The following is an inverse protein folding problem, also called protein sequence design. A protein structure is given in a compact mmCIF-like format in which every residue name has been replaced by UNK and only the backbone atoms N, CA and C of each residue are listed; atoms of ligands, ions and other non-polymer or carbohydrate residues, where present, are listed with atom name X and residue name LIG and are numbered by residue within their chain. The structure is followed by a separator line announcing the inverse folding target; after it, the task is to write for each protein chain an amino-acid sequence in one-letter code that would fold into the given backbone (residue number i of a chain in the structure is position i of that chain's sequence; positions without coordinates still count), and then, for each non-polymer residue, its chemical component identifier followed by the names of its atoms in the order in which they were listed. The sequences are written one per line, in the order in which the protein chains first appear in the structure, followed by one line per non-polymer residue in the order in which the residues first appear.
data_IF_268390898581
#
_entry.id   IF_268390898581
#
_cell.length_a   1.000
_cell.length_b   1.000
_cell.length_c   1.000
_cell.angle_alpha   90.00
_cell.angle_beta   90.00
_cell.angle_gamma   90.00
#
_symmetry.space_group_name_H-M   'P 1'
#
loop_
_entity.id
_entity.type
_entity.pdbx_description
1 polymer ?
#
# COMPACT_ATOMS: atom_id res chain seq x y z
N UNK A 1 4.84 -20.17 -4.75
CA UNK A 1 4.74 -18.35 -4.05
C UNK A 1 4.41 -17.80 -5.33
N UNK A 2 3.10 -16.89 -5.02
CA UNK A 2 2.68 -16.61 -6.00
C UNK A 2 2.61 -14.65 -5.66
N UNK A 3 2.80 -14.41 -4.55
CA UNK A 3 2.70 -12.95 -4.19
C UNK A 3 4.44 -12.78 -3.26
N UNK A 4 5.09 -11.50 -3.36
CA UNK A 4 6.14 -11.40 -2.15
C UNK A 4 5.62 -9.41 -1.74
N UNK A 5 5.71 -9.36 -0.29
CA UNK A 5 5.50 -8.01 0.30
C UNK A 5 6.89 -7.63 0.64
N UNK A 6 7.09 -6.21 -0.06
CA UNK A 6 8.65 -6.01 -0.20
C UNK A 6 8.25 -4.38 0.93
N UNK A 7 9.18 -3.63 1.63
CA UNK A 7 9.33 -2.21 1.92
C UNK A 7 7.57 -2.15 3.13
N UNK A 8 8.01 -3.27 3.74
CA UNK A 8 6.78 -3.15 5.17
C UNK A 8 7.22 -2.15 5.55
N UNK A 9 6.39 -1.47 6.58
CA UNK A 9 7.13 -0.58 7.62
C UNK A 9 7.89 -0.38 8.86
N UNK A 10 7.87 -2.26 8.85
CA UNK A 10 8.39 -3.10 10.08
C UNK A 10 10.30 -2.96 9.79
N UNK A 11 10.15 -3.88 8.13
CA UNK A 11 11.10 -3.97 7.82
C UNK A 11 12.26 -2.86 7.43
N UNK A 12 11.51 -1.77 7.17
CA UNK A 12 12.34 -0.67 6.88
C UNK A 12 12.77 0.04 8.32
N UNK A 13 12.19 0.08 9.57
CA UNK A 13 12.53 0.33 11.09
C UNK A 13 13.64 -0.99 10.84
N UNK A 14 13.70 -1.83 10.41
CA UNK A 14 15.20 -2.53 10.64
C UNK A 14 16.12 -2.31 9.77
N UNK A 15 16.38 -1.27 9.10
CA UNK A 15 17.18 -0.78 8.11
C UNK A 15 17.06 -0.97 6.64
N UNK A 16 15.97 -1.96 6.05
CA UNK A 16 15.48 -1.49 5.08
C UNK A 16 15.96 -0.50 3.92
N UNK A 17 16.19 -0.30 3.34
CA UNK A 17 16.18 1.04 2.34
C UNK A 17 15.90 1.26 1.06
N UNK A 18 15.27 2.13 0.63
CA UNK A 18 14.62 2.36 -0.82
C UNK A 18 15.49 1.53 -2.09
N UNK A 19 16.72 1.38 -2.13
CA UNK A 19 17.95 1.27 -2.53
C UNK A 19 17.45 -0.62 -2.67
N UNK A 20 17.45 -1.02 -1.18
CA UNK A 20 17.07 -2.53 -1.36
C UNK A 20 16.05 -2.87 -1.31
N UNK A 21 15.14 -1.91 -1.33
CA UNK A 21 13.71 -2.44 -1.93
C UNK A 21 13.35 -2.49 -3.50
N UNK A 22 14.15 -1.94 -4.13
CA UNK A 22 13.81 -1.44 -5.58
C UNK A 22 14.68 -2.96 -6.21
N UNK A 23 16.04 -2.89 -5.64
CA UNK A 23 16.61 -4.24 -6.22
C UNK A 23 16.00 -5.53 -5.80
N UNK A 24 15.12 -5.50 -4.68
CA UNK A 24 13.79 -6.89 -4.48
C UNK A 24 13.31 -6.79 -5.33
N UNK A 25 12.38 -5.92 -6.13
CA UNK A 25 11.67 -5.42 -6.77
C UNK A 25 11.94 -5.89 -8.54
N UNK A 26 13.12 -5.39 -8.39
CA UNK A 26 13.41 -5.96 -9.89
C UNK A 26 13.89 -7.40 -9.85
N UNK A 27 14.37 -7.88 -8.58
CA UNK A 27 14.75 -9.69 -8.69
C UNK A 27 12.93 -9.97 -8.87
N UNK A 28 11.94 -9.74 -7.89
CA UNK A 28 10.98 -10.62 -7.95
C UNK A 28 9.92 -10.18 -9.04
N UNK A 29 10.15 -9.49 -9.87
CA UNK A 29 9.40 -9.07 -11.02
C UNK A 29 9.87 -9.89 -12.16
N UNK A 30 11.55 -10.06 -12.53
CA UNK A 30 12.00 -11.05 -13.24
C UNK A 30 11.20 -12.20 -12.85
N UNK A 31 10.65 -12.23 -11.76
CA UNK A 31 10.90 -13.80 -11.56
C UNK A 31 9.67 -14.03 -11.45
N UNK A 32 8.67 -13.42 -12.17
CA UNK A 32 7.08 -12.94 -12.42
C UNK A 32 6.10 -13.24 -10.99
N UNK A 33 6.85 -13.15 -10.07
CA UNK A 33 6.20 -12.93 -8.59
C UNK A 33 5.16 -11.10 -8.62
N UNK A 34 4.14 -11.45 -7.93
CA UNK A 34 3.30 -10.08 -7.67
C UNK A 34 3.93 -9.90 -6.53
N UNK A 35 4.52 -8.38 -6.78
CA UNK A 35 5.10 -7.29 -5.71
C UNK A 35 3.83 -6.86 -5.12
N UNK A 36 3.72 -6.75 -3.60
CA UNK A 36 3.03 -5.41 -2.65
C UNK A 36 4.08 -4.80 -1.91
N UNK A 37 4.57 -3.88 -2.96
CA UNK A 37 5.10 -3.05 -2.49
C UNK A 37 4.19 -2.00 -1.23
N UNK A 38 4.92 -1.72 -0.44
CA UNK A 38 4.51 -0.73 1.04
C UNK A 38 5.10 0.39 1.18
N UNK A 39 4.13 1.20 1.01
CA UNK A 39 4.53 2.54 0.96
C UNK A 39 3.83 3.75 2.35
N UNK A 40 4.20 4.44 2.84
CA UNK A 40 3.79 5.37 3.93
C UNK A 40 4.58 6.37 4.67
N UNK A 41 3.91 7.53 5.34
CA UNK A 41 4.63 8.21 5.99
C UNK A 41 4.55 8.19 7.56
N UNK A 42 4.99 8.53 8.66
CA UNK A 42 5.19 8.54 9.98
C UNK A 42 4.65 9.94 10.28
N UNK A 43 4.64 10.69 9.91
CA UNK A 43 3.95 12.13 10.09
C UNK A 43 2.58 12.44 9.11
N UNK A 44 1.93 12.69 9.43
CA UNK A 44 0.68 13.10 8.05
C UNK A 44 0.59 14.45 9.03
N UNK A 45 0.77 15.30 7.76
CA UNK A 45 0.38 17.19 8.42
C UNK A 45 -0.18 17.60 7.64
N UNK A 46 -0.99 18.92 8.18
CA UNK A 46 -2.23 19.22 7.44
C UNK A 46 -1.45 20.40 5.87
N UNK A 47 -0.58 20.59 6.05
CA UNK A 47 0.55 21.07 4.93
C UNK A 47 0.48 20.07 3.51
N UNK A 48 0.71 18.54 3.76
CA UNK A 48 0.16 17.62 2.86
C UNK A 48 1.81 17.99 2.18
N UNK A 49 2.35 17.92 3.42
CA UNK A 49 4.00 17.64 3.09
C UNK A 49 4.26 15.91 2.93
N UNK A 50 3.36 15.28 3.71
CA UNK A 50 3.67 13.83 3.83
C UNK A 50 3.60 13.70 2.23
N UNK A 51 2.76 13.86 1.38
CA UNK A 51 2.53 13.41 0.18
C UNK A 51 3.95 13.35 -1.13
N UNK A 52 4.47 14.43 -0.31
CA UNK A 52 5.88 14.47 -0.81
C UNK A 52 6.99 13.07 -0.24
N UNK A 53 6.91 12.80 0.81
CA UNK A 53 7.24 11.28 1.40
C UNK A 53 6.52 9.96 0.96
N UNK A 54 5.65 10.36 0.44
CA UNK A 54 5.06 8.86 -0.45
C UNK A 54 5.73 8.71 -1.19
N UNK A 55 5.68 10.23 -2.24
CA UNK A 55 6.27 10.30 -3.92
C UNK A 55 7.71 9.76 -3.91
N UNK A 56 8.56 10.41 -2.98
CA UNK A 56 9.78 10.02 -2.94
C UNK A 56 10.10 8.36 -3.09
N UNK A 57 9.48 7.60 -1.79
CA UNK A 57 9.55 6.15 -2.07
C UNK A 57 9.00 5.42 -2.92
N UNK A 58 8.02 5.89 -3.49
CA UNK A 58 7.90 5.01 -5.10
C UNK A 58 8.52 5.30 -6.04
N UNK A 59 8.93 7.04 -6.51
CA UNK A 59 10.18 7.30 -7.07
C UNK A 59 11.35 6.31 -7.38
N UNK A 60 11.93 6.14 -5.72
CA UNK A 60 12.84 5.33 -5.34
C UNK A 60 13.01 3.94 -5.71
N UNK A 61 12.23 3.51 -4.77
CA UNK A 61 11.90 1.74 -5.06
C UNK A 61 11.33 1.81 -6.16
N UNK A 62 10.86 2.54 -7.77
CA UNK A 62 10.28 1.29 -8.78
C UNK A 62 11.39 2.11 -9.92
N UNK A 63 12.56 3.30 -9.41
CA UNK A 63 13.54 3.31 -10.02
C UNK A 63 13.96 2.75 -11.30
N UNK A 64 14.46 3.12 -12.06
CA UNK A 64 14.51 2.19 -13.84
C UNK A 64 13.78 0.64 -13.65
N UNK A 65 12.79 0.72 -13.24
CA UNK A 65 11.88 -0.32 -13.63
C UNK A 65 10.90 -0.52 -14.76
N UNK A 66 11.26 -1.64 -15.61
CA UNK A 66 10.77 -1.21 -17.23
C UNK A 66 9.16 -1.93 -16.77
N UNK A 67 8.39 -0.66 -17.70
CA UNK A 67 6.76 -0.69 -17.56
C UNK A 67 6.28 -2.47 -17.79
N UNK A 68 6.64 -3.57 -18.71
CA UNK A 68 6.15 -4.11 -19.20
C UNK A 68 5.84 -5.85 -17.67
N UNK A 69 6.83 -5.28 -16.26
CA UNK A 69 7.02 -5.87 -15.15
C UNK A 69 5.82 -5.28 -14.49
N UNK A 70 5.55 -4.15 -14.74
CA UNK A 70 4.77 -3.33 -13.70
C UNK A 70 2.98 -4.22 -12.82
N UNK A 71 2.86 -4.67 -14.55
CA UNK A 71 1.61 -5.86 -14.39
C UNK A 71 1.37 -6.60 -13.15
N UNK A 72 2.16 -7.06 -12.77
CA UNK A 72 2.85 -8.20 -11.39
C UNK A 72 2.60 -6.92 -10.08
N UNK A 73 2.92 -5.16 -10.04
CA UNK A 73 2.79 -4.78 -8.96
C UNK A 73 1.27 -4.42 -8.60
N UNK A 74 1.77 -4.13 -7.07
CA UNK A 74 0.36 -4.01 -6.20
C UNK A 74 1.24 -3.11 -5.34
N UNK A 75 0.54 -1.92 -5.09
CA UNK A 75 1.20 -0.75 -4.13
C UNK A 75 0.14 -0.80 -2.85
N UNK A 76 0.39 -0.84 -1.49
CA UNK A 76 -0.12 -1.14 -0.03
C UNK A 76 0.29 0.49 0.90
N UNK A 77 -0.60 1.01 0.95
CA UNK A 77 -0.32 2.02 1.83
C UNK A 77 -1.01 1.95 3.01
N UNK A 78 0.34 1.95 3.67
CA UNK A 78 1.02 1.85 5.33
C UNK A 78 0.76 3.19 6.30
N UNK A 79 -0.42 4.05 6.42
CA UNK A 79 -0.14 5.21 7.28
C UNK A 79 0.54 4.75 8.91
N UNK A 80 1.76 4.91 8.58
CA UNK A 80 2.41 4.19 9.73
C UNK A 80 1.78 5.65 11.16
N UNK A 81 1.38 6.66 11.33
CA UNK A 81 1.00 7.54 12.32
C UNK A 81 -0.45 6.55 12.44
N UNK A 82 -1.01 6.14 12.03
CA UNK A 82 -2.08 5.48 12.05
C UNK A 82 -2.32 3.80 12.83
N UNK A 83 -0.91 2.93 12.95
CA UNK A 83 -0.71 1.79 13.22
C UNK A 83 -0.08 1.57 14.74
N UNK A 84 -0.43 0.74 15.27
CA UNK A 84 -0.12 0.15 16.79
C UNK A 84 -0.34 0.92 17.34
N UNK A 85 0.53 0.89 18.88
CA UNK A 85 0.11 1.73 19.93
C UNK A 85 0.32 2.63 20.31
N UNK A 86 0.74 3.47 19.30
CA UNK A 86 1.57 5.05 19.15
C UNK A 86 1.24 5.32 18.14
N UNK A 87 0.00 4.52 18.12
CA UNK A 87 -1.17 5.73 16.80
C UNK A 87 -1.77 7.29 17.43
N UNK A 88 -1.65 8.25 16.50
CA UNK A 88 -1.98 9.62 16.75
C UNK A 88 -3.14 9.31 16.96
N UNK A 89 -4.34 8.78 15.41
CA UNK A 89 -5.85 9.01 15.41
C UNK A 89 -5.48 7.64 14.65
N UNK A 90 -6.80 6.77 14.57
CA UNK A 90 -7.39 6.45 13.28
C UNK A 90 -7.67 7.02 11.55
N UNK A 91 -6.97 6.02 10.69
CA UNK A 91 -6.88 6.82 9.62
C UNK A 91 -8.11 7.13 9.70
N UNK A 92 -9.13 7.88 8.64
CA UNK A 92 -10.55 8.13 8.18
C UNK A 92 -10.53 7.53 6.44
N UNK A 93 -11.51 7.45 6.08
CA UNK A 93 -11.53 6.44 4.68
C UNK A 93 -11.28 7.73 3.74
N UNK A 94 -11.86 8.85 4.42
CA UNK A 94 -10.62 10.38 3.07
C UNK A 94 -9.67 10.04 3.15
N UNK A 95 -8.36 10.26 4.59
CA UNK A 95 -7.47 10.18 4.45
C UNK A 95 -6.80 8.64 3.57
N UNK A 96 -7.68 7.89 3.85
CA UNK A 96 -7.14 6.46 2.66
C UNK A 96 -7.33 7.02 1.11
N UNK A 97 -8.50 7.64 1.05
CA UNK A 97 -8.70 8.07 -0.72
C UNK A 97 -8.04 8.56 -1.26
N UNK A 98 -7.21 9.82 -0.49
CA UNK A 98 -6.73 10.71 -0.94
C UNK A 98 -4.99 10.20 -0.81
N UNK A 99 -4.53 9.48 -0.21
CA UNK A 99 -3.40 8.75 -0.47
C UNK A 99 -3.36 7.85 -1.80
N UNK A 100 -4.80 6.78 -1.46
CA UNK A 100 -4.47 6.01 -2.77
C UNK A 100 -5.15 6.82 -4.07
N UNK A 101 -5.69 7.88 -4.66
CA UNK A 101 -5.37 8.96 -5.51
C UNK A 101 -3.85 9.26 -5.55
N UNK A 102 -3.59 9.76 -4.83
CA UNK A 102 -2.12 10.24 -4.78
C UNK A 102 -0.83 9.28 -5.22
N UNK A 103 -0.70 8.25 -4.78
CA UNK A 103 -0.61 6.96 -4.92
C UNK A 103 -0.55 6.44 -6.96
N UNK A 104 -1.50 6.79 -7.13
CA UNK A 104 -2.27 6.03 -8.50
C UNK A 104 -1.52 7.29 -9.58
N UNK A 105 -1.92 8.69 -8.84
CA UNK A 105 -0.85 9.67 -9.52
C UNK A 105 0.36 9.54 -10.14
N UNK A 106 1.20 9.70 -8.86
CA UNK A 106 2.54 9.05 -8.96
C UNK A 106 3.53 8.04 -9.46
N UNK A 107 2.28 7.03 -9.93
CA UNK A 107 2.54 5.89 -10.72
C UNK A 107 2.48 6.35 -12.19
N UNK A 108 1.14 7.19 -12.29
CA UNK A 108 0.68 7.83 -13.34
C UNK A 108 2.15 8.72 -14.20
N UNK A 109 2.62 9.53 -13.31
CA UNK A 109 3.88 10.59 -13.88
C UNK A 109 5.29 9.38 -14.58
N UNK A 110 5.54 8.37 -13.15
CA UNK A 110 6.80 7.37 -13.71
C UNK A 110 6.16 6.72 -15.09
N UNK A 111 5.17 5.95 -14.84
CA UNK A 111 4.94 5.16 -16.23
C UNK A 111 3.64 5.04 -16.97
N UNK A 112 3.25 6.53 -16.72
CA UNK A 112 1.85 6.95 -17.86
C UNK A 112 0.46 6.56 -17.29
N UNK A 113 -0.60 7.38 -17.45
CA UNK A 113 -2.12 7.22 -17.15
C UNK A 113 -2.58 6.02 -17.37
N UNK A 114 -2.51 5.35 -18.00
CA UNK A 114 -2.72 3.90 -18.12
C UNK A 114 -2.83 2.85 -17.09
N UNK A 115 -0.88 3.07 -16.68
CA UNK A 115 -0.67 1.82 -15.99
C UNK A 115 -1.06 2.61 -14.20
N UNK A 116 -0.91 3.88 -13.91
CA UNK A 116 -1.00 4.48 -12.81
C UNK A 116 -2.52 4.16 -12.26
N UNK A 117 -3.54 4.51 -13.38
CA UNK A 117 -4.98 4.26 -12.90
C UNK A 117 -5.36 3.06 -12.57
N UNK A 118 -4.32 2.11 -13.30
CA UNK A 118 -5.00 0.55 -13.02
C UNK A 118 -3.93 -0.18 -12.06
N UNK A 119 -2.95 0.25 -11.93
CA UNK A 119 -2.14 -0.57 -10.31
C UNK A 119 -3.08 -0.46 -9.15
N UNK A 120 -3.16 -1.56 -8.31
CA UNK A 120 -4.14 -1.80 -7.48
C UNK A 120 -3.56 -1.53 -6.39
N UNK A 121 -4.07 -0.48 -5.58
CA UNK A 121 -3.55 0.35 -4.06
C UNK A 121 -4.52 -0.35 -2.71
N UNK A 122 -3.82 -1.18 -2.00
CA UNK A 122 -4.14 -1.74 -0.65
C UNK A 122 -4.02 -0.87 0.40
N UNK A 123 -5.41 -0.86 0.97
CA UNK A 123 -5.22 -0.38 3.01
C UNK A 123 -4.72 -0.89 3.79
N UNK A 124 -3.18 -0.93 4.16
CA UNK A 124 -2.34 -1.64 5.09
C UNK A 124 -2.53 -0.97 6.59
N UNK A 125 -3.52 -0.29 6.77
CA UNK A 125 -3.39 -0.13 8.07
C UNK A 125 -4.52 -1.10 8.87
N UNK A 126 -5.26 -0.30 10.37
CA UNK A 126 -5.68 -1.11 11.34
C UNK A 126 -7.26 -1.69 10.20
N UNK A 127 -7.35 -3.01 9.86
CA UNK A 127 -9.22 -3.11 9.28
C UNK A 127 -9.45 -4.75 10.34
N UNK A 128 -10.72 -4.11 10.07
CA UNK A 128 -11.50 -5.47 10.76
C UNK A 128 -12.70 -5.49 10.26
N UNK A 129 -13.68 -6.67 10.71
CA UNK A 129 -15.37 -6.50 10.11
C UNK A 129 -15.93 -5.75 10.34
N UNK A 130 -15.72 -4.55 10.83
CA UNK A 130 -16.61 -2.87 11.40
C UNK A 130 -16.15 -2.03 10.37
N UNK A 131 -14.96 -2.00 9.97
CA UNK A 131 -14.37 -0.72 8.86
C UNK A 131 -14.77 -1.20 7.94
N UNK A 132 -14.02 -2.45 7.64
CA UNK A 132 -13.75 -2.69 6.18
C UNK A 132 -14.82 -2.54 5.15
N UNK A 133 -16.07 -2.43 5.16
CA UNK A 133 -16.77 -1.44 4.10
C UNK A 133 -16.65 -0.10 3.79
N UNK A 134 -16.81 0.39 5.68
CA UNK A 134 -16.42 2.05 4.33
C UNK A 134 -15.26 2.21 3.56
N UNK A 135 -13.87 1.83 4.41
CA UNK A 135 -12.62 1.98 3.77
C UNK A 135 -12.85 1.44 1.90
N UNK A 136 -13.55 0.29 1.77
CA UNK A 136 -13.69 -0.65 0.17
C UNK A 136 -14.48 0.79 -0.26
N UNK A 137 -15.46 1.08 0.05
CA UNK A 137 -16.55 1.68 -0.45
C UNK A 137 -16.00 3.30 -1.09
N UNK A 138 -15.52 4.13 -0.05
CA UNK A 138 -14.79 5.45 0.18
C UNK A 138 -13.55 5.75 -0.01
N UNK A 139 -12.72 4.98 0.36
CA UNK A 139 -11.05 5.04 0.28
C UNK A 139 -10.60 5.11 -0.89
N UNK A 140 -11.27 4.43 -2.19
CA UNK A 140 -10.52 4.31 -3.55
C UNK A 140 -9.68 3.68 -3.75
N UNK A 141 -9.32 2.56 -2.95
CA UNK A 141 -8.97 1.74 -2.52
C UNK A 141 -9.31 0.34 -3.30
N UNK A 142 -8.33 -1.04 -3.69
CA UNK A 142 -9.11 -2.32 -4.04
C UNK A 142 -8.60 -3.48 -3.33
N UNK A 143 -8.53 -3.23 -2.04
CA UNK A 143 -9.16 -4.51 -0.93
C UNK A 143 -7.84 -4.24 0.13
N UNK A 144 -6.96 -4.61 0.95
CA UNK A 144 -6.21 -4.68 1.97
C UNK A 144 -5.20 -5.47 2.34
N UNK A 145 -4.58 -4.93 3.19
CA UNK A 145 -3.46 -5.85 3.44
C UNK A 145 -3.64 -5.94 5.21
N UNK A 146 -3.92 -7.45 5.11
CA UNK A 146 -4.61 -7.51 6.47
C UNK A 146 -3.82 -8.01 7.87
N UNK A 147 -3.02 -7.23 8.54
CA UNK A 147 -2.20 -7.25 9.20
C UNK A 147 -2.52 -8.78 10.67
N UNK A 148 -2.63 -8.36 12.09
CA UNK A 148 -3.17 -8.79 12.90
C UNK A 148 -4.69 -9.54 12.89
N UNK A 149 -5.60 -8.89 12.34
CA UNK A 149 -6.83 -9.85 11.91
C UNK A 149 -6.78 -11.14 11.45
N UNK A 150 -5.77 -10.81 10.36
CA UNK A 150 -5.74 -12.48 9.63
C UNK A 150 -4.96 -13.57 10.08
N UNK A 151 -4.97 -13.47 11.57
CA UNK A 151 -4.48 -14.54 12.55
C UNK A 151 -5.60 -15.24 12.76
N UNK A 152 -6.86 -14.87 12.66
CA UNK A 152 -8.03 -15.77 13.44
C UNK A 152 -8.43 -15.56 12.19
N UNK A 153 -9.27 -17.11 11.89
CA UNK A 153 -9.61 -17.77 10.81
C UNK A 153 -11.32 -16.74 10.71
N UNK A 154 -11.66 -16.73 11.70
CA UNK A 154 -13.19 -16.34 12.05
C UNK A 154 -13.58 -14.83 11.73
N UNK A 155 -12.28 -13.84 11.83
CA UNK A 155 -12.30 -12.51 11.80
C UNK A 155 -11.49 -12.30 10.63
N UNK A 156 -11.18 -13.16 10.05
CA UNK A 156 -10.42 -12.59 8.44
C UNK A 156 -11.68 -12.92 7.31
N UNK A 157 -11.93 -14.33 7.70
CA UNK A 157 -13.48 -14.78 6.97
C UNK A 157 -14.37 -13.80 7.29
N UNK A 158 -14.92 -13.04 7.92
CA UNK A 158 -15.31 -12.15 7.83
C UNK A 158 -15.38 -11.04 6.97
N UNK A 159 -13.58 -10.54 7.31
CA UNK A 159 -13.54 -9.48 6.17
C UNK A 159 -13.91 -9.99 4.96
N UNK A 160 -13.24 -11.15 4.42
CA UNK A 160 -13.80 -11.27 3.49
C UNK A 160 -14.67 -11.73 2.61
N UNK A 161 -15.70 -12.08 3.56
CA UNK A 161 -17.25 -12.08 2.88
C UNK A 161 -18.03 -10.41 2.96
N UNK A 162 -17.56 -9.97 4.15
CA UNK A 162 -18.29 -8.68 3.66
C UNK A 162 -17.42 -7.73 2.70
N UNK A 163 -15.84 -8.25 2.45
CA UNK A 163 -15.69 -7.70 0.79
C UNK A 163 -15.93 -8.02 -0.70
N UNK A 164 -16.94 -9.23 -0.11
CA UNK A 164 -16.93 -9.91 -1.79
C UNK A 164 -18.78 -9.94 -2.09
N UNK A 165 -19.10 -8.81 -1.40
CA UNK A 165 -20.56 -8.25 -0.93
C UNK A 165 -20.41 -7.25 -1.56
N UNK A 166 -19.54 -5.97 -1.52
CA UNK A 166 -19.50 -4.75 -1.99
C UNK A 166 -18.54 -5.12 -3.84
#
# INVERSE_FOLDING_TARGET
MQYVILGHSERRTMGETDQSINEKIKSALLKKLKVILCVGESLHDESGDYLNFIKNQLVADLSRIKKDLLRNLIVAYEPIWAIGKDAARPATSDDVSQAAIFIRKVVSEIYGRNIGIKVPVLYGGSVDSKNCSEYLRDGSINGFLVGRASLSAGKFGEIIRITNEL
#
